data_IF_930959353629
#
_entry.id   IF_930959353629
#
_cell.length_a   1.000
_cell.length_b   1.000
_cell.length_c   1.000
_cell.angle_alpha   90.00
_cell.angle_beta   90.00
_cell.angle_gamma   90.00
#
_symmetry.space_group_name_H-M   'P 1'
#
loop_
_entity.id
_entity.type
_entity.pdbx_description
1 polymer ?
#
# COMPACT_ATOMS: atom_id res chain seq x y z
N UNK A 1 -0.25 -4.26 13.67
CA UNK A 1 0.00 -4.19 12.48
C UNK A 1 1.76 -5.11 12.62
N UNK A 2 1.99 -5.16 13.75
CA UNK A 2 3.36 -5.75 14.36
C UNK A 2 3.25 -7.32 14.24
N UNK A 3 2.73 -7.41 14.31
CA UNK A 3 2.38 -9.07 14.27
C UNK A 3 2.38 -10.02 13.02
N UNK A 4 1.84 -9.34 11.78
CA UNK A 4 1.70 -9.85 10.67
C UNK A 4 3.15 -10.83 9.83
N UNK A 5 4.49 -10.36 10.27
CA UNK A 5 5.51 -10.24 9.67
C UNK A 5 6.51 -10.64 11.40
N UNK A 6 6.17 -11.02 12.12
CA UNK A 6 6.81 -11.20 13.51
C UNK A 6 7.44 -12.68 13.49
N UNK A 7 6.88 -13.66 12.81
CA UNK A 7 7.57 -14.96 12.94
C UNK A 7 9.28 -15.10 13.08
N UNK A 8 9.54 -14.21 12.42
CA UNK A 8 10.90 -14.97 11.71
C UNK A 8 12.13 -13.25 12.11
N UNK A 9 11.77 -12.25 12.53
CA UNK A 9 12.66 -11.13 12.94
C UNK A 9 12.45 -10.90 14.07
N UNK A 10 13.97 -10.97 14.54
CA UNK A 10 14.03 -10.58 15.85
C UNK A 10 14.18 -9.21 16.25
N UNK A 11 14.69 -8.64 14.99
CA UNK A 11 14.41 -6.66 14.88
C UNK A 11 13.46 -6.92 13.67
N UNK A 12 12.45 -5.02 13.56
CA UNK A 12 12.05 -5.12 12.50
C UNK A 12 12.88 -4.34 11.33
N UNK A 13 13.94 -4.86 10.77
CA UNK A 13 14.88 -4.66 9.81
C UNK A 13 14.30 -3.86 8.61
N UNK A 14 14.05 -2.66 8.27
CA UNK A 14 13.29 -1.57 6.74
C UNK A 14 14.90 -1.89 6.15
N UNK A 15 14.54 -1.99 4.76
CA UNK A 15 12.52 -2.48 3.76
C UNK A 15 12.71 -3.82 3.78
N UNK A 16 11.16 -3.93 4.03
CA UNK A 16 10.53 -4.63 3.83
C UNK A 16 10.38 -5.41 2.64
N UNK A 17 11.21 -6.78 2.05
CA UNK A 17 11.69 -7.03 0.90
C UNK A 17 10.76 -7.35 -0.16
N UNK A 18 10.87 -7.35 -0.94
CA UNK A 18 9.72 -8.14 -2.48
C UNK A 18 9.46 -8.92 -2.16
N UNK A 19 10.16 -10.42 -1.54
CA UNK A 19 10.23 -11.92 -1.58
C UNK A 19 9.00 -12.26 0.18
N UNK A 20 9.69 -11.06 1.03
CA UNK A 20 8.57 -10.77 2.34
C UNK A 20 7.26 -10.88 1.84
N UNK A 21 7.15 -9.36 1.15
CA UNK A 21 5.58 -9.33 0.61
C UNK A 21 5.27 -10.37 -0.51
N UNK A 22 5.84 -10.94 -0.67
CA UNK A 22 5.29 -12.59 -1.93
C UNK A 22 5.08 -13.25 -0.78
N UNK A 23 5.79 -14.44 0.23
CA UNK A 23 5.08 -14.67 1.14
C UNK A 23 4.37 -14.07 1.84
N UNK A 24 3.97 -12.94 2.55
CA UNK A 24 2.81 -12.49 2.85
C UNK A 24 1.38 -13.04 2.43
N UNK A 25 1.76 -12.53 1.31
CA UNK A 25 0.68 -13.10 -0.06
C UNK A 25 0.38 -14.44 0.26
N UNK A 26 1.29 -15.63 0.32
CA UNK A 26 0.98 -16.79 0.28
C UNK A 26 0.41 -17.26 1.15
N UNK A 27 1.25 -17.05 2.29
CA UNK A 27 0.67 -17.23 4.10
C UNK A 27 -0.49 -17.17 4.23
N UNK A 28 -1.24 -16.22 3.79
CA UNK A 28 -2.95 -15.82 3.66
C UNK A 28 -3.47 -16.65 2.86
N UNK A 29 -3.34 -17.68 2.28
CA UNK A 29 -3.84 -18.93 1.48
C UNK A 29 -4.44 -17.77 0.23
N UNK A 30 -3.55 -17.51 -0.95
CA UNK A 30 -3.90 -16.97 -1.73
C UNK A 30 -2.90 -17.71 -2.75
N UNK A 31 -3.29 -17.51 -3.96
CA UNK A 31 -2.44 -17.87 -5.52
C UNK A 31 -1.88 -16.82 -5.39
N UNK A 32 -0.42 -16.87 -5.97
CA UNK A 32 0.20 -15.48 -7.10
C UNK A 32 0.94 -15.93 -7.78
N UNK A 33 0.26 -15.30 -9.21
CA UNK A 33 1.15 -15.44 -10.42
C UNK A 33 2.08 -13.94 -10.80
N UNK A 34 3.20 -14.01 -10.13
CA UNK A 34 3.97 -12.42 -9.84
C UNK A 34 4.25 -12.30 -11.79
N UNK A 35 4.06 -13.05 -12.42
CA UNK A 35 3.97 -12.88 -13.83
C UNK A 35 3.16 -12.79 -15.31
N UNK A 36 2.13 -11.90 -14.78
CA UNK A 36 0.70 -12.62 -15.55
C UNK A 36 0.74 -11.27 -16.73
N UNK A 37 0.11 -11.91 -17.83
CA UNK A 37 -0.56 -11.02 -19.12
C UNK A 37 -1.89 -10.13 -18.30
N UNK A 38 -2.17 -8.83 -18.12
CA UNK A 38 -2.88 -8.31 -18.00
C UNK A 38 -3.62 -7.33 -18.56
N UNK A 39 -3.29 -7.85 -20.17
CA UNK A 39 -3.80 -6.81 -21.22
C UNK A 39 -5.05 -6.92 -21.22
N UNK A 40 -5.93 -7.89 -21.24
CA UNK A 40 -7.43 -8.34 -20.86
C UNK A 40 -7.95 -7.22 -19.91
N UNK A 41 -7.47 -6.87 -18.77
CA UNK A 41 -7.91 -5.67 -17.93
C UNK A 41 -7.55 -4.59 -18.51
N UNK A 42 -6.94 -4.25 -19.07
CA UNK A 42 -6.23 -2.91 -19.32
C UNK A 42 -4.90 -2.60 -19.28
N UNK A 43 -4.44 -1.64 -20.53
CA UNK A 43 -3.04 -1.11 -20.97
C UNK A 43 -1.94 -0.73 -19.53
N UNK A 44 -3.14 -0.17 -18.51
CA UNK A 44 -2.77 0.44 -17.22
C UNK A 44 -2.69 -0.31 -16.37
N UNK A 45 -3.28 -1.35 -15.95
CA UNK A 45 -3.64 -2.69 -14.92
C UNK A 45 -2.42 -3.22 -14.59
N UNK A 46 -2.06 -3.07 -13.35
CA UNK A 46 -0.46 -3.56 -12.46
C UNK A 46 -0.84 -4.69 -11.80
N UNK A 47 -2.12 -4.53 -11.44
CA UNK A 47 -2.22 -5.66 -10.13
C UNK A 47 -3.96 -6.02 -10.32
N UNK A 48 -4.02 -7.10 -10.06
CA UNK A 48 -5.57 -8.01 -10.02
C UNK A 48 -5.97 -9.09 -9.00
N UNK A 49 -6.69 -8.90 -8.14
CA UNK A 49 -7.17 -9.47 -6.89
C UNK A 49 -8.69 -10.11 -7.73
N UNK A 50 -8.71 -11.51 -7.24
CA UNK A 50 -9.65 -12.47 -8.15
C UNK A 50 -10.08 -12.85 -6.97
N UNK A 51 -11.83 -13.20 -6.79
CA UNK A 51 -12.25 -14.02 -5.64
C UNK A 51 -12.98 -14.70 -6.29
N UNK A 52 -13.12 -16.11 -5.63
CA UNK A 52 -13.41 -17.38 -6.40
C UNK A 52 -14.61 -17.89 -4.87
N UNK A 53 -15.40 -18.40 -5.32
CA UNK A 53 -16.20 -18.85 -4.22
C UNK A 53 -15.43 -20.48 -3.98
N UNK A 54 -15.27 -21.28 -4.46
CA UNK A 54 -14.88 -22.70 -4.58
C UNK A 54 -13.63 -23.05 -3.59
N UNK A 55 -12.67 -21.52 -4.03
CA UNK A 55 -11.19 -21.93 -3.95
C UNK A 55 -10.31 -21.00 -3.68
N UNK A 56 -9.41 -20.50 -3.23
CA UNK A 56 -8.47 -19.54 -2.62
C UNK A 56 -8.41 -18.41 -3.90
N UNK A 57 -7.88 -17.51 -3.21
CA UNK A 57 -8.45 -16.05 -4.06
C UNK A 57 -7.02 -16.33 -4.65
N UNK A 58 -6.79 -15.60 -5.86
CA UNK A 58 -5.57 -15.25 -6.80
C UNK A 58 -4.89 -14.48 -7.35
N UNK A 59 -4.39 -13.10 -6.62
CA UNK A 59 -3.45 -12.59 -6.96
C UNK A 59 -2.28 -12.36 -8.65
N UNK A 60 -2.96 -11.47 -9.18
CA UNK A 60 -1.95 -11.63 -10.67
C UNK A 60 -1.57 -10.18 -10.49
N UNK A 61 0.06 -10.20 -10.97
CA UNK A 61 0.97 -9.25 -11.14
C UNK A 61 1.41 -9.15 -12.59
N UNK A 62 1.23 -8.01 -13.00
CA UNK A 62 1.56 -7.48 -14.65
C UNK A 62 2.84 -8.05 -14.93
N UNK A 63 3.12 -8.82 -15.73
CA UNK A 63 4.87 -9.26 -16.10
C UNK A 63 5.42 -7.96 -16.48
N UNK A 64 5.25 -7.09 -17.37
CA UNK A 64 5.72 -6.05 -17.45
C UNK A 64 6.04 -4.78 -16.15
N UNK A 65 5.90 -5.32 -14.77
CA UNK A 65 5.87 -4.72 -13.83
C UNK A 65 6.98 -5.39 -13.27
N UNK A 66 6.59 -6.77 -13.49
CA UNK A 66 7.70 -7.32 -12.09
C UNK A 66 9.20 -7.78 -12.93
N UNK A 67 9.19 -7.19 -14.53
CA UNK A 67 10.59 -8.09 -14.88
C UNK A 67 11.13 -6.47 -15.43
N UNK A 68 10.84 -5.56 -14.78
CA UNK A 68 11.86 -4.09 -14.49
C UNK A 68 11.94 -3.70 -13.55
N UNK A 69 13.52 -4.25 -12.79
CA UNK A 69 13.97 -3.46 -12.10
C UNK A 69 14.00 -2.23 -11.70
N UNK A 70 13.63 -1.23 -12.48
CA UNK A 70 14.03 -0.06 -12.36
C UNK A 70 12.20 0.64 -11.69
N UNK A 71 11.15 -0.30 -11.34
CA UNK A 71 10.38 -0.44 -10.96
C UNK A 71 9.75 -1.27 -10.09
N UNK A 72 10.75 -1.22 -9.15
CA UNK A 72 10.64 -2.33 -7.64
C UNK A 72 9.83 -1.81 -6.97
N UNK A 73 10.36 -0.45 -6.36
CA UNK A 73 8.75 0.39 -5.75
C UNK A 73 7.57 0.47 -5.97
N UNK A 74 7.21 0.00 -7.02
CA UNK A 74 6.27 0.33 -7.45
C UNK A 74 5.61 -1.30 -7.56
N UNK A 75 6.58 -2.35 -8.07
CA UNK A 75 5.89 -3.72 -7.25
C UNK A 75 6.05 -3.92 -6.14
N UNK A 76 6.60 -3.17 -5.20
CA UNK A 76 6.64 -3.76 -3.98
C UNK A 76 4.98 -2.68 -3.55
N UNK A 77 4.66 -1.84 -4.01
CA UNK A 77 3.85 -1.18 -3.65
C UNK A 77 2.02 -1.61 -3.92
N UNK A 78 2.32 -2.27 -5.24
CA UNK A 78 1.47 -2.98 -6.06
C UNK A 78 0.94 -4.28 -5.50
N UNK A 79 2.34 -5.15 -4.52
CA UNK A 79 2.10 -6.47 -4.08
C UNK A 79 1.34 -6.05 -2.64
N UNK A 80 1.35 -5.53 -1.80
CA UNK A 80 0.89 -4.53 -0.70
C UNK A 80 -0.04 -3.85 -0.91
N UNK A 81 -0.52 -3.35 -1.96
CA UNK A 81 -2.47 -3.25 -2.27
C UNK A 81 -3.04 -4.34 -2.63
N UNK A 82 -2.57 -5.08 -3.40
CA UNK A 82 -2.75 -6.48 -3.67
C UNK A 82 -3.15 -7.53 -2.74
N UNK A 83 -2.19 -7.26 -1.49
CA UNK A 83 -2.57 -8.06 0.05
C UNK A 83 -3.38 -7.56 0.92
N UNK A 84 -3.98 -6.01 0.65
CA UNK A 84 -4.99 -4.84 1.45
C UNK A 84 -6.23 -5.98 0.74
N UNK A 85 -6.60 -6.22 -0.37
CA UNK A 85 -7.60 -6.53 -1.31
C UNK A 85 -7.36 -8.30 -0.36
N UNK A 86 -6.80 -8.64 -0.51
CA UNK A 86 -7.15 -10.16 -0.17
C UNK A 86 -7.23 -9.99 1.22
N UNK A 87 -6.58 -9.22 2.37
CA UNK A 87 -6.66 -9.63 4.28
C UNK A 87 -8.17 -8.92 4.66
N UNK A 88 -8.25 -7.68 3.84
CA UNK A 88 -9.44 -6.83 4.24
C UNK A 88 -11.10 -7.13 3.24
N UNK A 89 -11.21 -7.10 2.05
CA UNK A 89 -12.07 -7.77 1.36
C UNK A 89 -12.59 -9.10 1.16
N UNK A 90 -11.84 -9.77 1.23
CA UNK A 90 -11.95 -11.51 1.12
C UNK A 90 -13.20 -11.92 1.23
N UNK A 91 -13.70 -11.56 2.60
CA UNK A 91 -15.17 -11.70 3.37
C UNK A 91 -16.23 -11.34 2.84
N UNK A 92 -16.08 -10.01 2.50
CA UNK A 92 -17.29 -8.98 2.04
C UNK A 92 -17.16 -9.90 0.26
N UNK A 93 -16.59 -10.44 -0.28
CA UNK A 93 -16.13 -10.82 -1.70
C UNK A 93 -17.11 -12.26 -0.97
N UNK A 94 -16.62 -13.34 0.11
CA UNK A 94 -17.58 -13.85 0.13
C UNK A 94 -19.13 -14.00 0.57
N UNK A 95 -19.42 -13.09 1.15
CA UNK A 95 -20.81 -12.90 1.48
C UNK A 95 -21.55 -11.50 0.05
N UNK A 96 -20.82 -11.41 -1.02
CA UNK A 96 -21.18 -11.23 -2.35
C UNK A 96 -21.58 -12.06 -2.90
N UNK A 97 -20.65 -13.49 -2.94
CA UNK A 97 -20.86 -14.41 -3.96
C UNK A 97 -21.62 -15.53 -3.39
N UNK A 98 -21.82 -15.58 -1.95
CA UNK A 98 -22.88 -16.38 -1.58
C UNK A 98 -24.20 -15.74 -1.81
N UNK A 99 -24.37 -14.02 -1.69
CA UNK A 99 -25.66 -13.83 -2.15
C UNK A 99 -26.26 -13.74 -3.75
N UNK A 100 -25.10 -13.76 -4.51
CA UNK A 100 -25.10 -13.79 -6.16
C UNK A 100 -25.26 -15.54 -6.40
N UNK A 101 -25.05 -16.49 -5.38
CA UNK A 101 -25.55 -17.59 -5.51
C UNK A 101 -27.23 -18.15 -6.07
N UNK A 102 -27.67 -17.27 -5.19
CA UNK A 102 -28.92 -17.22 -5.08
C UNK A 102 -29.68 -16.33 -6.52
N UNK A 103 -28.48 -15.47 -6.89
CA UNK A 103 -29.89 -14.88 -8.15
C UNK A 103 -29.40 -14.68 -9.47
N UNK A 104 -28.26 -14.68 -9.77
CA UNK A 104 -27.90 -15.34 -11.65
C UNK A 104 -26.46 -15.39 -11.51
N UNK A 105 -25.96 -16.02 -12.55
CA UNK A 105 -24.57 -16.37 -13.25
C UNK A 105 -23.75 -15.99 -13.86
N UNK A 106 -23.68 -14.85 -14.29
CA UNK A 106 -23.06 -13.98 -15.18
C UNK A 106 -22.59 -12.41 -15.02
N UNK A 107 -21.68 -12.05 -14.71
CA UNK A 107 -20.96 -11.04 -14.40
C UNK A 107 -19.93 -10.64 -14.07
N UNK A 108 -18.41 -10.08 -14.77
CA UNK A 108 -17.20 -10.04 -14.68
C UNK A 108 -16.71 -9.23 -13.14
N UNK A 109 -17.88 -9.00 -12.35
CA UNK A 109 -17.73 -8.01 -11.10
C UNK A 109 -16.92 -8.85 -9.98
N UNK A 110 -16.42 -9.90 -9.51
CA UNK A 110 -15.67 -10.52 -8.81
C UNK A 110 -13.77 -10.10 -8.45
N UNK A 111 -13.66 -9.31 -9.16
CA UNK A 111 -12.32 -8.76 -9.40
C UNK A 111 -12.14 -7.77 -8.87
N UNK A 112 -11.34 -7.17 -7.82
CA UNK A 112 -10.57 -5.26 -7.86
C UNK A 112 -9.15 -5.52 -8.72
N UNK A 113 -9.56 -4.85 -9.31
CA UNK A 113 -8.35 -4.59 -10.58
C UNK A 113 -8.09 -3.26 -10.06
N UNK A 114 -6.52 -3.14 -9.61
CA UNK A 114 -5.71 -1.72 -9.42
C UNK A 114 -5.18 -0.95 -10.89
N UNK A 115 -5.61 0.08 -10.91
CA UNK A 115 -5.05 1.09 -11.73
C UNK A 115 -3.65 1.65 -11.57
N UNK A 116 -2.91 1.59 -11.94
CA UNK A 116 -1.48 2.80 -11.97
C UNK A 116 -1.94 4.00 -10.97
N UNK A 117 -2.82 4.61 -11.59
CA UNK A 117 -3.54 6.17 -11.42
C UNK A 117 -4.31 6.77 -9.76
N UNK A 118 -4.78 5.01 -9.31
CA UNK A 118 -5.54 4.98 -8.56
C UNK A 118 -4.73 4.48 -6.98
N UNK A 119 -4.01 3.93 -7.04
CA UNK A 119 -3.44 3.34 -6.12
C UNK A 119 -2.56 4.11 -4.75
N UNK A 120 -2.54 5.21 -4.98
CA UNK A 120 -2.11 6.39 -4.16
C UNK A 120 -3.10 7.76 -3.85
N UNK A 121 -4.42 7.88 -4.34
CA UNK A 121 -5.23 8.77 -4.87
C UNK A 121 -6.58 8.31 -5.39
N UNK A 122 -6.54 7.41 -4.81
CA UNK A 122 -8.28 6.75 -4.45
C UNK A 122 -8.92 7.36 -4.48
N UNK A 123 -10.21 7.70 -4.89
CA UNK A 123 -11.41 8.91 -4.33
C UNK A 123 -12.27 8.22 -3.27
N UNK A 124 -12.91 8.78 -2.70
CA UNK A 124 -13.30 8.12 -1.48
C UNK A 124 -14.60 7.71 -1.71
N UNK A 125 -15.46 7.51 -2.93
CA UNK A 125 -16.21 6.64 -3.69
C UNK A 125 -15.79 5.41 -3.89
N UNK A 126 -14.49 4.69 -3.92
CA UNK A 126 -14.15 3.32 -3.92
C UNK A 126 -13.47 3.64 -2.74
N UNK A 127 -14.02 2.86 -1.73
CA UNK A 127 -13.69 3.29 -0.45
C UNK A 127 -12.62 1.53 0.18
N UNK A 128 -12.39 0.84 -1.10
CA UNK A 128 -11.85 -0.37 -0.89
C UNK A 128 -10.66 -0.31 -1.73
N UNK A 129 -10.65 0.47 -2.59
CA UNK A 129 -9.02 1.04 -3.26
C UNK A 129 -8.18 2.22 -2.36
N UNK A 130 -9.40 3.12 -1.88
CA UNK A 130 -8.92 3.50 -0.72
C UNK A 130 -7.94 2.96 0.56
N UNK A 131 -8.76 1.59 0.79
CA UNK A 131 -8.50 1.11 2.33
C UNK A 131 -7.11 0.40 1.52
N UNK A 132 -7.22 -0.62 0.30
CA UNK A 132 -6.05 -0.88 -0.29
C UNK A 132 -5.16 -0.06 -0.62
N UNK A 133 -5.16 0.88 -0.86
CA UNK A 133 -3.88 1.90 -0.74
C UNK A 133 -3.51 2.29 0.67
N UNK A 134 -3.91 2.53 1.56
CA UNK A 134 -3.72 2.79 2.63
C UNK A 134 -3.19 1.86 3.38
N UNK A 135 -3.47 0.53 3.35
CA UNK A 135 -2.72 -0.88 3.81
C UNK A 135 -1.43 -1.00 3.31
N UNK A 136 -1.03 -0.71 1.79
CA UNK A 136 0.20 -0.65 1.73
C UNK A 136 1.07 0.18 1.83
N UNK A 137 0.32 1.39 2.09
CA UNK A 137 1.50 2.43 2.62
C UNK A 137 1.86 2.21 4.19
N UNK A 138 0.62 1.65 5.07
CA UNK A 138 0.77 1.20 6.06
C UNK A 138 1.91 -0.04 6.21
N UNK A 139 2.12 -1.37 5.44
CA UNK A 139 2.75 -2.29 5.34
C UNK A 139 4.00 -1.84 4.96
N UNK A 140 4.33 -1.38 3.62
CA UNK A 140 5.66 -0.56 3.37
C UNK A 140 6.35 0.21 4.02
N UNK A 141 5.35 1.56 4.88
CA UNK A 141 6.00 2.61 6.00
C UNK A 141 4.90 1.95 7.55
N UNK A 142 5.12 1.43 8.46
CA UNK A 142 4.44 1.24 9.22
C UNK A 142 4.27 2.59 10.48
N UNK A 143 3.54 2.53 11.18
CA UNK A 143 3.49 4.11 11.96
C UNK A 143 4.45 4.24 12.94
N UNK A 144 4.83 3.56 13.68
CA UNK A 144 5.84 3.49 15.17
C UNK A 144 7.30 3.69 14.46
N UNK A 145 7.72 2.95 13.39
CA UNK A 145 8.94 3.45 12.17
C UNK A 145 9.03 4.56 12.03
N UNK A 146 7.78 5.11 11.18
CA UNK A 146 8.01 6.28 10.33
C UNK A 146 8.45 7.51 11.58
N UNK A 147 6.78 7.40 13.19
CA UNK A 147 7.42 8.11 13.82
C UNK A 147 8.74 8.41 14.79
N UNK A 148 8.86 7.32 14.69
CA UNK A 148 10.60 7.22 15.22
C UNK A 148 11.51 8.02 13.99
N UNK A 149 11.91 7.36 12.97
CA UNK A 149 12.28 8.70 11.98
C UNK A 149 12.30 9.74 12.30
N UNK A 150 11.15 9.93 11.99
CA UNK A 150 10.80 11.46 12.48
C UNK A 150 11.18 12.46 13.67
N UNK A 151 10.79 11.60 14.59
CA UNK A 151 11.43 12.07 15.78
C UNK A 151 12.82 12.23 16.05
N UNK A 152 13.58 11.19 15.56
CA UNK A 152 15.08 11.13 15.66
C UNK A 152 15.75 12.18 14.55
N UNK A 153 14.69 12.94 13.36
CA UNK A 153 15.43 13.79 12.70
C UNK A 153 14.69 14.91 13.34
N UNK A 154 13.91 15.35 13.95
CA UNK A 154 13.44 16.87 14.27
C UNK A 154 14.04 17.12 15.80
N UNK A 155 14.18 16.07 16.60
CA UNK A 155 14.43 16.40 18.05
C UNK A 155 15.84 17.30 18.12
N UNK A 156 16.79 16.60 17.77
CA UNK A 156 18.43 17.45 17.58
C UNK A 156 18.08 18.42 17.30
N UNK A 157 16.99 18.52 15.84
CA UNK A 157 16.92 19.94 15.61
C UNK A 157 15.99 21.34 15.77
N UNK A 158 15.39 20.59 17.08
CA UNK A 158 14.33 21.48 18.09
C UNK A 158 13.36 21.90 17.35
N UNK A 159 13.00 20.88 16.32
CA UNK A 159 11.78 20.83 15.50
C UNK A 159 10.48 20.51 16.31
N UNK A 160 10.18 21.32 16.86
CA UNK A 160 8.52 21.50 17.61
C UNK A 160 7.34 21.65 17.19
N UNK A 161 7.68 22.41 16.04
CA UNK A 161 6.36 23.01 15.22
C UNK A 161 6.03 21.56 13.62
N UNK A 162 4.62 22.38 13.55
CA UNK A 162 4.42 21.23 12.03
C UNK A 162 5.72 21.57 11.19
N UNK A 163 6.28 20.93 10.30
CA UNK A 163 7.28 20.97 9.41
C UNK A 163 5.83 20.51 7.72
N UNK A 164 6.32 21.42 7.16
CA UNK A 164 5.65 22.01 5.80
C UNK A 164 6.20 21.13 4.69
N UNK A 165 6.01 20.01 4.18
CA UNK A 165 6.20 19.31 3.36
C UNK A 165 7.41 20.05 2.21
N UNK A 166 6.57 21.44 2.17
CA UNK A 166 7.94 21.85 1.03
C UNK A 166 8.77 22.77 1.41
N UNK A 167 9.08 22.66 3.33
CA UNK A 167 10.54 23.37 3.85
C UNK A 167 11.59 22.38 2.96
N UNK A 168 12.61 22.75 3.78
CA UNK A 168 13.92 22.31 3.59
C UNK A 168 13.77 20.99 3.91
N UNK A 169 13.76 21.41 5.54
CA UNK A 169 13.11 19.78 6.71
C UNK A 169 12.12 18.78 6.38
N UNK A 170 10.83 19.08 5.28
CA UNK A 170 10.05 17.92 4.83
C UNK A 170 10.37 17.20 3.63
N UNK A 171 11.47 17.88 3.06
CA UNK A 171 12.43 17.77 1.57
C UNK A 171 13.05 16.47 2.54
N UNK A 172 13.99 16.42 3.32
CA UNK A 172 15.04 15.80 3.87
C UNK A 172 14.16 14.73 4.86
N UNK A 173 13.25 14.84 5.29
CA UNK A 173 12.12 14.01 6.31
C UNK A 173 11.57 12.71 4.98
N UNK A 174 10.97 13.65 4.10
CA UNK A 174 11.05 12.80 2.42
C UNK A 174 12.29 11.92 2.06
N UNK A 175 13.02 12.37 1.86
CA UNK A 175 14.43 11.87 1.64
C UNK A 175 14.75 10.91 2.43
N UNK A 176 14.71 10.65 3.46
CA UNK A 176 14.61 9.66 4.60
C UNK A 176 14.04 8.24 4.67
N UNK A 177 12.83 8.79 4.72
CA UNK A 177 11.63 8.50 4.52
C UNK A 177 11.42 7.18 3.17
N UNK A 178 12.26 7.54 2.32
CA UNK A 178 12.52 7.08 0.83
C UNK A 178 13.53 6.41 0.86
N UNK A 179 14.69 6.57 1.68
CA UNK A 179 15.71 5.80 1.94
C UNK A 179 15.84 4.33 2.61
N UNK A 180 14.74 4.59 3.87
CA UNK A 180 14.26 3.33 4.87
C UNK A 180 13.59 2.67 4.31
N UNK A 181 12.97 2.92 3.83
CA UNK A 181 11.37 2.06 3.38
C UNK A 181 11.44 1.63 2.27
N UNK A 182 12.44 2.45 1.39
CA UNK A 182 12.73 2.13 0.00
C UNK A 182 11.64 2.32 -1.05
N UNK A 183 10.71 3.75 -0.56
CA UNK A 183 9.87 3.75 -1.73
C UNK A 183 10.07 4.91 -2.13
N UNK A 184 9.12 5.53 -3.11
CA UNK A 184 9.07 6.30 -4.16
C UNK A 184 8.91 7.75 -3.16
N UNK A 185 8.90 8.73 -3.74
CA UNK A 185 9.12 10.28 -3.16
C UNK A 185 7.50 10.06 -2.90
N UNK A 186 6.56 10.03 -3.87
CA UNK A 186 4.99 10.24 -4.09
C UNK A 186 4.47 9.33 -2.72
N UNK A 187 4.45 8.02 -2.80
CA UNK A 187 4.34 7.17 -1.37
C UNK A 187 5.24 7.59 0.16
N UNK A 188 5.87 7.98 0.10
CA UNK A 188 6.70 8.61 1.37
C UNK A 188 5.88 10.15 1.49
N UNK A 189 5.50 10.90 0.52
CA UNK A 189 4.83 11.93 1.12
C UNK A 189 3.55 11.67 1.41
N UNK A 190 2.57 10.45 0.42
CA UNK A 190 1.59 10.86 1.08
C UNK A 190 0.71 10.06 2.17
N UNK A 191 1.96 9.31 2.78
CA UNK A 191 2.04 8.01 4.29
C UNK A 191 2.33 9.63 5.07
N UNK A 192 3.28 10.38 4.80
CA UNK A 192 3.82 11.68 6.13
C UNK A 192 2.71 12.44 5.89
N UNK A 193 2.07 12.75 5.33
CA UNK A 193 1.02 13.69 5.41
C UNK A 193 -0.40 13.24 5.74
N UNK A 194 -0.62 11.69 5.39
CA UNK A 194 -1.95 10.79 6.43
C UNK A 194 -1.41 10.39 7.98
N UNK A 195 -0.35 10.75 8.00
CA UNK A 195 -0.07 10.41 9.37
C UNK A 195 0.44 11.47 10.41
N UNK A 196 -0.16 13.01 9.56
CA UNK A 196 0.49 14.18 10.48
C UNK A 196 1.80 14.64 10.77
N UNK A 197 2.71 13.72 9.69
CA UNK A 197 3.87 14.25 10.42
C UNK A 197 4.39 15.34 9.94
N UNK A 198 4.07 15.36 8.55
CA UNK A 198 4.18 16.87 7.81
C UNK A 198 2.78 17.56 7.44
N UNK A 199 2.84 18.64 6.73
CA UNK A 199 1.63 19.47 7.14
C UNK A 199 2.05 19.62 5.57
N UNK A 200 0.97 20.01 4.71
CA UNK A 200 0.44 20.54 3.26
C UNK A 200 0.79 21.99 3.02
N UNK A 201 0.52 22.94 4.19
CA UNK A 201 0.84 24.01 4.30
C UNK A 201 2.13 24.83 5.13
N UNK A 202 2.88 25.47 4.67
CA UNK A 202 3.62 26.46 5.34
C UNK A 202 2.53 27.38 6.39
N UNK A 203 1.31 27.60 6.62
CA UNK A 203 0.63 28.14 7.89
C UNK A 203 0.72 27.23 8.94
N UNK A 204 0.91 27.69 9.95
CA UNK A 204 0.69 27.95 11.58
C UNK A 204 -0.17 27.72 11.70
N UNK A 205 -1.04 27.33 12.12
CA UNK A 205 -2.77 27.38 13.11
C UNK A 205 -1.93 28.57 13.68
N UNK A 206 -3.04 29.92 13.56
CA UNK A 206 -3.03 30.72 14.13
C UNK A 206 -3.59 30.46 15.41
N UNK A 207 -3.29 30.56 16.68
CA UNK A 207 -3.41 29.92 17.88
C UNK A 207 -4.60 31.00 18.25
N UNK A 208 -5.50 32.37 17.69
CA UNK A 208 -6.38 32.91 17.57
C UNK A 208 -7.11 33.29 16.47
N UNK A 209 -8.45 31.95 16.54
CA UNK A 209 -9.44 32.35 15.78
C UNK A 209 -11.00 31.65 16.24
#
# INVERSE_FOLDING_TARGET
MTRLLRGRRSESLYPITTDELTILIEQNNAGLDAYADLSDFGADVEGVTIFHPDRDPEILISDRLANDERRENRLRTTLAHEFGHLHFHRHLWADKLAARRLFDRLSRDNKAICKRDTILNARDVDWMEWQAGYVSGAILMPLTAVRRLVSDYCGPRNLHAAVSVASEHGRQIVAHVMETFQVSEDAARVRLLKLGQLTASDRQPSLFG
#
